data_IF_927342503195
#
_entry.id   IF_927342503195
#
_cell.length_a   1.000
_cell.length_b   1.000
_cell.length_c   1.000
_cell.angle_alpha   90.00
_cell.angle_beta   90.00
_cell.angle_gamma   90.00
#
_symmetry.space_group_name_H-M   'P 1'
#
loop_
_entity.id
_entity.type
_entity.pdbx_description
1 polymer ?
#
# COMPACT_ATOMS: atom_id res chain seq x y z
N UNK A 1 2.68 8.36 29.15
CA UNK A 1 2.87 8.43 30.76
C UNK A 1 3.57 7.81 31.71
N UNK A 2 4.42 8.10 32.53
CA UNK A 2 5.50 7.22 33.32
C UNK A 2 4.36 5.97 34.10
N UNK A 3 4.91 4.76 33.87
CA UNK A 3 4.33 4.04 34.82
C UNK A 3 4.65 3.65 36.11
N UNK A 4 4.32 3.92 37.16
CA UNK A 4 4.56 3.69 38.44
C UNK A 4 4.18 2.37 39.03
N UNK A 5 4.84 2.18 39.58
CA UNK A 5 5.01 0.15 40.03
C UNK A 5 5.60 0.59 41.29
N UNK A 6 4.94 -0.53 42.50
CA UNK A 6 4.76 -0.29 43.74
C UNK A 6 5.06 -2.05 44.49
N UNK A 7 6.33 -1.99 45.69
CA UNK A 7 6.59 -2.76 45.98
C UNK A 7 6.69 -2.97 47.56
N UNK A 8 6.52 -3.88 47.94
CA UNK A 8 5.96 -4.14 49.76
C UNK A 8 6.39 -5.42 50.37
N UNK A 9 7.46 -5.78 51.42
CA UNK A 9 7.63 -6.94 51.70
C UNK A 9 7.14 -7.30 53.03
N UNK A 10 6.89 -8.11 53.64
CA UNK A 10 5.51 -9.20 54.50
C UNK A 10 6.81 -10.06 54.95
N UNK A 11 6.73 -9.50 56.86
CA UNK A 11 7.62 -10.32 57.54
C UNK A 11 6.93 -11.18 58.33
N UNK A 12 6.87 -12.35 58.22
CA UNK A 12 5.51 -13.92 59.32
C UNK A 12 6.56 -13.93 60.24
N UNK A 13 5.86 -14.03 61.53
CA UNK A 13 6.75 -14.51 62.94
C UNK A 13 6.02 -15.12 63.82
N UNK A 14 5.91 -16.15 64.14
CA UNK A 14 4.16 -16.17 65.19
C UNK A 14 3.45 -16.14 64.71
N UNK A 15 2.90 -16.76 63.92
CA UNK A 15 1.84 -16.08 62.98
C UNK A 15 1.06 -15.06 63.18
N UNK A 16 1.84 -13.69 63.28
CA UNK A 16 2.14 -12.35 62.91
C UNK A 16 2.63 -12.14 61.48
N UNK A 17 1.90 -10.93 60.77
CA UNK A 17 2.29 -10.55 59.61
C UNK A 17 2.51 -9.14 59.94
N UNK A 18 4.03 -8.61 59.52
CA UNK A 18 4.31 -7.28 59.63
C UNK A 18 4.88 -6.75 58.45
N UNK A 19 4.17 -5.52 57.95
CA UNK A 19 4.40 -5.26 56.33
C UNK A 19 5.27 -4.24 56.53
N UNK A 20 6.38 -4.62 55.61
CA UNK A 20 7.14 -3.28 55.21
C UNK A 20 6.16 -2.17 54.97
N UNK A 21 7.23 -0.71 54.59
CA UNK A 21 7.14 0.35 54.20
C UNK A 21 6.40 -0.49 52.72
N UNK A 22 5.78 0.91 51.79
CA UNK A 22 5.38 0.83 50.62
C UNK A 22 7.06 1.46 49.62
N UNK A 23 7.62 0.81 48.77
CA UNK A 23 8.39 1.81 48.15
C UNK A 23 7.97 1.35 46.46
N UNK A 24 7.89 3.19 45.97
CA UNK A 24 7.49 3.16 44.99
C UNK A 24 8.59 3.70 43.49
N UNK A 25 8.12 2.62 42.68
CA UNK A 25 9.42 3.23 41.12
C UNK A 25 9.01 3.56 40.34
N UNK A 26 9.09 4.17 39.42
CA UNK A 26 8.49 4.74 37.91
C UNK A 26 9.49 4.11 36.85
N UNK A 27 8.57 3.63 36.00
CA UNK A 27 8.43 2.49 34.73
C UNK A 27 9.40 4.00 33.14
N UNK A 28 10.37 3.93 32.95
CA UNK A 28 10.11 4.94 31.77
C UNK A 28 10.43 4.89 30.59
N UNK A 29 9.41 4.80 29.38
CA UNK A 29 9.57 4.45 28.38
C UNK A 29 10.84 5.36 27.48
N UNK A 30 11.46 4.43 27.12
CA UNK A 30 12.67 5.05 26.68
C UNK A 30 12.52 4.60 24.90
N UNK A 31 11.61 3.98 24.41
CA UNK A 31 11.42 3.75 22.69
C UNK A 31 10.17 4.42 22.35
N UNK A 32 10.40 4.97 21.34
CA UNK A 32 9.85 5.63 20.54
C UNK A 32 9.78 4.38 18.98
N UNK A 33 8.44 5.04 18.44
CA UNK A 33 8.44 4.01 16.76
C UNK A 33 7.86 5.27 16.17
N UNK A 34 8.02 5.38 15.08
CA UNK A 34 7.28 6.07 13.79
C UNK A 34 7.34 5.73 12.35
N UNK A 35 6.34 5.68 12.36
CA UNK A 35 5.92 4.98 10.58
C UNK A 35 5.62 5.96 9.52
N UNK A 36 6.30 6.06 8.24
CA UNK A 36 5.65 6.75 7.03
C UNK A 36 5.95 6.31 5.83
N UNK A 37 5.22 6.64 5.13
CA UNK A 37 5.02 5.77 3.91
C UNK A 37 5.75 6.92 2.82
N UNK A 38 6.83 6.87 1.94
CA UNK A 38 7.55 7.23 1.21
C UNK A 38 6.49 7.93 -0.16
N UNK A 39 5.85 6.94 -0.73
CA UNK A 39 4.89 6.90 -1.51
C UNK A 39 3.46 7.60 -1.02
N UNK A 40 2.74 9.20 -1.56
CA UNK A 40 1.91 9.80 -1.64
C UNK A 40 0.80 9.12 -1.75
N UNK A 41 0.55 8.58 -2.57
CA UNK A 41 -0.57 7.76 -3.15
C UNK A 41 -0.67 6.91 -3.73
N UNK A 42 -1.81 5.71 -4.53
CA UNK A 42 -1.42 4.61 -4.60
C UNK A 42 -2.46 4.45 -5.82
N UNK A 43 -2.10 3.55 -6.75
CA UNK A 43 -3.36 3.21 -7.62
C UNK A 43 -3.02 1.40 -7.84
N UNK A 44 -3.76 0.78 -8.66
CA UNK A 44 -4.02 -0.71 -8.22
C UNK A 44 -2.73 -1.51 -9.01
N UNK A 45 -1.99 -1.90 -7.94
CA UNK A 45 -0.43 -3.13 -8.25
C UNK A 45 0.41 -2.44 -8.23
N UNK A 46 0.56 -0.43 -7.78
CA UNK A 46 1.79 -0.36 -7.61
C UNK A 46 2.55 -0.60 -6.11
N UNK A 47 3.80 -0.12 -6.16
CA UNK A 47 4.52 -0.55 -4.94
C UNK A 47 4.43 0.44 -4.43
N UNK A 48 4.14 0.52 -2.72
CA UNK A 48 4.70 1.16 -1.85
C UNK A 48 5.66 0.96 -0.91
N UNK A 49 6.44 2.09 -0.35
CA UNK A 49 7.60 1.97 0.25
C UNK A 49 7.44 2.77 1.43
N UNK A 50 7.48 1.86 2.33
CA UNK A 50 7.34 2.56 3.73
C UNK A 50 8.91 2.61 4.60
N UNK A 51 9.01 3.35 5.80
CA UNK A 51 10.07 3.37 6.52
C UNK A 51 9.48 3.03 8.03
N UNK A 52 9.99 2.27 8.57
CA UNK A 52 9.63 2.50 10.27
C UNK A 52 11.24 2.91 10.74
N UNK A 53 10.76 4.52 11.74
CA UNK A 53 11.71 4.60 12.86
C UNK A 53 11.66 4.05 13.69
N UNK A 54 12.84 3.13 14.86
CA UNK A 54 13.02 2.73 16.20
C UNK A 54 13.85 3.85 17.02
N UNK A 55 13.78 4.57 18.02
CA UNK A 55 14.40 5.62 18.75
C UNK A 55 14.70 5.13 20.34
N UNK A 56 16.06 4.71 20.48
CA UNK A 56 16.31 4.87 22.22
C UNK A 56 16.50 5.73 22.73
N UNK A 57 16.20 6.73 23.04
CA UNK A 57 16.32 7.53 24.09
C UNK A 57 16.97 7.17 25.65
N UNK A 58 16.98 5.80 25.83
CA UNK A 58 17.72 4.86 27.13
C UNK A 58 19.23 4.95 27.77
N UNK A 59 19.69 4.85 28.41
CA UNK A 59 21.48 4.23 28.46
C UNK A 59 22.01 2.93 28.17
N UNK A 60 20.86 2.45 28.15
CA UNK A 60 21.04 0.83 27.34
C UNK A 60 20.65 0.49 26.20
N UNK A 61 21.12 -0.39 25.77
CA UNK A 61 21.16 -0.99 24.28
C UNK A 61 19.57 -1.84 24.71
N UNK A 62 18.55 -1.81 23.54
CA UNK A 62 17.61 -2.78 23.38
C UNK A 62 18.05 -3.41 22.74
N UNK A 63 17.84 -4.96 22.53
CA UNK A 63 18.08 -6.00 22.00
C UNK A 63 16.70 -6.95 21.78
N UNK A 64 16.56 -8.07 20.32
CA UNK A 64 16.01 -8.91 20.79
C UNK A 64 14.52 -7.91 20.67
N UNK A 65 14.15 -7.35 19.96
CA UNK A 65 12.94 -6.73 19.42
C UNK A 65 12.25 -7.35 18.33
N UNK A 66 10.85 -7.33 17.94
CA UNK A 66 10.64 -7.77 16.64
C UNK A 66 9.44 -6.61 15.89
N UNK A 67 9.29 -6.51 15.19
CA UNK A 67 8.35 -5.66 14.41
C UNK A 67 7.31 -6.91 13.54
N UNK A 68 5.98 -5.77 13.75
CA UNK A 68 5.49 -6.69 12.54
C UNK A 68 4.70 -5.55 12.60
N UNK A 69 4.56 -5.96 11.11
CA UNK A 69 3.48 -5.19 10.09
C UNK A 69 2.11 -5.89 9.34
N UNK A 70 0.96 -5.15 9.38
CA UNK A 70 -0.31 -5.87 9.57
C UNK A 70 -0.23 -5.76 7.70
N UNK A 71 0.43 -4.97 7.04
CA UNK A 71 0.21 -4.88 5.24
C UNK A 71 -1.48 -4.07 5.27
N UNK A 72 -1.68 -3.27 6.16
CA UNK A 72 -2.69 -2.93 5.75
C UNK A 72 -4.20 -3.66 6.15
N UNK A 73 -3.96 -4.81 7.02
CA UNK A 73 -5.28 -5.71 7.25
C UNK A 73 -6.05 -5.36 7.46
N UNK A 74 -7.72 -5.54 7.34
CA UNK A 74 -8.50 -4.44 7.48
C UNK A 74 -9.50 -5.41 7.35
N UNK A 75 -10.48 -5.50 7.80
CA UNK A 75 -11.97 -5.76 7.78
C UNK A 75 -13.26 -5.39 7.11
N UNK A 76 -13.48 -5.65 5.58
CA UNK A 76 -14.30 -4.66 4.95
C UNK A 76 -15.97 -4.76 5.13
N UNK A 77 -16.52 -5.19 6.16
CA UNK A 77 -18.12 -5.59 6.18
C UNK A 77 -17.95 -6.25 7.54
N UNK A 78 -18.38 -5.72 8.51
CA UNK A 78 -18.90 -5.98 9.63
C UNK A 78 -19.85 -7.94 9.45
N UNK A 79 -18.81 -9.18 9.95
CA UNK A 79 -18.83 -10.53 9.88
C UNK A 79 -18.32 -11.31 8.53
N UNK A 80 -17.33 -10.63 8.04
CA UNK A 80 -16.44 -10.47 7.24
C UNK A 80 -15.36 -11.33 7.56
N UNK A 81 -14.33 -12.00 7.19
CA UNK A 81 -12.75 -12.19 7.43
C UNK A 81 -12.18 -10.65 7.04
N UNK A 82 -11.09 -10.83 7.61
CA UNK A 82 -10.44 -9.83 7.44
C UNK A 82 -9.00 -9.94 6.07
N UNK A 83 -9.13 -8.85 5.36
CA UNK A 83 -8.34 -9.14 3.94
C UNK A 83 -7.17 -8.65 4.34
N UNK A 84 -6.13 -8.48 3.31
CA UNK A 84 -4.72 -8.11 3.16
C UNK A 84 -4.62 -7.59 2.18
N UNK A 85 -4.78 -6.05 1.98
CA UNK A 85 -4.51 -4.94 0.92
C UNK A 85 -2.93 -4.84 0.15
N UNK A 86 -1.95 -5.72 0.24
CA UNK A 86 -0.54 -5.10 0.56
C UNK A 86 0.05 -6.68 0.39
N UNK A 87 0.77 -6.83 -0.32
CA UNK A 87 1.65 -7.93 -0.61
C UNK A 87 3.42 -7.38 0.09
N UNK A 88 4.09 -7.57 0.86
CA UNK A 88 5.20 -7.83 0.95
C UNK A 88 6.41 -8.41 -0.27
N UNK A 89 7.17 -7.34 -0.45
CA UNK A 89 7.89 -7.19 -2.07
C UNK A 89 9.19 -8.19 -1.56
N UNK A 90 9.27 -9.63 -1.98
CA UNK A 90 10.72 -10.03 -1.20
C UNK A 90 12.60 -9.42 -1.38
N UNK A 91 13.51 -9.12 -1.00
CA UNK A 91 14.43 -8.74 -0.87
C UNK A 91 14.35 -7.29 -1.09
N UNK A 92 13.52 -6.54 -0.55
CA UNK A 92 13.89 -5.15 -0.43
C UNK A 92 13.64 -4.59 0.77
N UNK A 93 13.54 -5.15 2.05
CA UNK A 93 13.93 -5.47 3.35
C UNK A 93 15.80 -4.70 3.91
N UNK A 94 15.43 -3.50 4.19
CA UNK A 94 16.80 -2.32 4.28
C UNK A 94 16.82 -2.40 5.72
N UNK A 95 17.54 -2.34 6.57
CA UNK A 95 18.14 -2.70 8.13
C UNK A 95 19.17 -1.21 8.27
N UNK A 96 19.10 -0.37 9.02
CA UNK A 96 19.74 0.69 8.97
C UNK A 96 20.10 0.61 10.48
N UNK A 97 20.85 0.91 11.49
CA UNK A 97 21.67 1.33 12.84
C UNK A 97 22.80 2.52 12.96
N UNK A 98 21.77 3.33 12.96
CA UNK A 98 22.43 4.92 13.33
C UNK A 98 22.90 5.61 12.14
N UNK A 99 21.74 5.01 11.21
CA UNK A 99 22.06 5.79 9.43
C UNK A 99 23.24 4.29 8.66
N UNK A 100 23.28 3.55 9.32
CA UNK A 100 25.06 2.74 8.79
C UNK A 100 24.20 1.50 8.27
N UNK A 101 24.36 0.82 7.46
CA UNK A 101 23.19 -0.24 6.54
C UNK A 101 24.23 -1.89 7.32
N UNK A 102 23.28 -2.51 7.42
CA UNK A 102 23.22 -3.71 8.22
C UNK A 102 23.27 -5.21 7.47
N UNK A 103 22.97 -6.04 7.56
CA UNK A 103 22.81 -7.16 7.69
C UNK A 103 21.63 -7.50 7.76
N UNK A 104 20.64 -7.92 6.76
CA UNK A 104 19.21 -8.14 6.83
C UNK A 104 19.03 -8.96 7.69
N UNK A 105 18.34 -8.52 8.61
CA UNK A 105 17.41 -9.89 9.87
C UNK A 105 16.32 -10.48 9.52
N UNK A 106 15.97 -11.27 10.29
CA UNK A 106 15.33 -12.84 9.86
C UNK A 106 13.62 -12.10 9.85
N UNK A 107 13.55 -12.81 8.59
CA UNK A 107 12.43 -12.55 8.03
C UNK A 107 11.39 -13.73 8.79
N UNK A 108 10.68 -13.51 10.10
CA UNK A 108 9.80 -15.16 10.18
C UNK A 108 8.67 -15.11 9.72
N UNK A 109 7.92 -13.91 8.81
CA UNK A 109 6.80 -14.21 8.33
C UNK A 109 6.69 -12.89 7.47
N UNK A 110 6.03 -13.35 6.33
CA UNK A 110 5.70 -12.28 4.93
C UNK A 110 4.62 -11.49 5.13
N UNK A 111 3.33 -12.32 6.07
CA UNK A 111 2.12 -11.63 6.21
C UNK A 111 1.38 -12.52 7.14
N UNK A 112 0.72 -11.44 8.09
CA UNK A 112 1.82 -10.53 8.71
C UNK A 112 3.34 -10.26 8.36
N UNK A 113 3.60 -9.13 7.75
CA UNK A 113 5.30 -9.36 7.78
C UNK A 113 6.15 -9.55 9.11
N UNK A 114 7.34 -10.33 9.51
CA UNK A 114 7.35 -9.94 10.83
C UNK A 114 8.76 -10.21 10.60
N UNK A 115 9.52 -9.14 11.40
CA UNK A 115 10.84 -9.30 11.19
C UNK A 115 11.77 -9.22 12.97
N UNK A 116 12.63 -10.31 12.76
CA UNK A 116 12.94 -10.51 14.42
C UNK A 116 14.13 -10.46 14.79
N UNK A 117 15.09 -10.36 15.62
CA UNK A 117 16.42 -9.73 15.99
C UNK A 117 16.52 -8.53 15.90
N UNK A 118 16.08 -7.64 16.35
CA UNK A 118 16.15 -6.08 15.93
C UNK A 118 17.01 -5.63 16.96
N UNK A 119 17.72 -5.04 17.11
CA UNK A 119 18.65 -4.16 18.40
C UNK A 119 18.80 -2.75 17.90
N UNK A 120 18.67 -1.92 19.01
CA UNK A 120 18.96 -0.18 18.78
C UNK A 120 19.35 -0.04 20.38
N UNK A 121 21.20 0.88 19.31
CA UNK A 121 22.11 1.17 20.61
C UNK A 121 21.50 2.05 21.62
N UNK A 122 22.01 2.20 22.56
CA UNK A 122 22.07 3.57 23.17
C UNK A 122 21.96 4.32 22.85
N UNK A 123 20.79 5.47 23.15
CA UNK A 123 20.47 6.83 22.78
C UNK A 123 20.65 6.82 21.14
N UNK A 124 20.49 6.12 20.57
CA UNK A 124 20.60 5.41 19.12
C UNK A 124 19.27 5.34 17.95
N UNK A 125 19.23 4.81 16.90
CA UNK A 125 18.32 4.72 16.40
C UNK A 125 18.58 3.32 15.53
N UNK A 126 17.10 2.89 15.04
CA UNK A 126 17.13 2.05 13.75
C UNK A 126 16.47 2.37 13.09
N UNK A 127 16.51 1.86 11.57
CA UNK A 127 15.28 2.67 10.57
C UNK A 127 15.24 0.73 9.56
N UNK A 128 13.94 0.53 9.54
CA UNK A 128 13.67 -0.90 8.18
C UNK A 128 13.01 0.21 7.54
N UNK A 129 13.53 -0.13 6.34
CA UNK A 129 12.84 0.42 5.01
C UNK A 129 12.34 -1.39 4.37
N UNK A 130 11.24 -1.07 3.89
CA UNK A 130 10.63 -2.14 2.66
C UNK A 130 9.53 -2.21 1.86
N UNK A 131 9.57 -2.55 0.98
CA UNK A 131 8.31 -2.44 -0.33
C UNK A 131 7.17 -3.33 -0.41
N UNK A 132 6.08 -2.63 -0.32
CA UNK A 132 4.60 -3.81 -0.67
C UNK A 132 4.45 -3.39 -1.93
N UNK A 133 3.53 -4.32 -2.32
CA UNK A 133 2.65 -4.37 -3.92
C UNK A 133 1.35 -4.52 -3.10
N UNK A 134 0.06 -3.27 -4.08
CA UNK A 134 -1.35 -3.37 -3.44
C UNK A 134 -1.44 -4.37 -4.30
N UNK A 135 -2.85 -4.99 -3.99
CA UNK A 135 -3.34 -6.18 -4.43
C UNK A 135 -4.92 -5.70 -4.60
N UNK A 136 -5.45 -7.02 -5.43
CA UNK A 136 -6.95 -6.98 -5.71
C UNK A 136 -7.88 -6.54 -4.09
N UNK A 137 -7.46 -6.56 -2.70
CA UNK A 137 -8.20 -5.90 -1.90
C UNK A 137 -7.57 -5.02 -1.31
N UNK A 138 -7.07 -4.12 -1.97
CA UNK A 138 -6.85 -3.11 -1.85
C UNK A 138 -8.04 -1.91 -2.16
N UNK A 139 -8.28 -1.14 -1.05
CA UNK A 139 -9.81 -0.12 -1.73
C UNK A 139 -9.33 0.72 -2.49
N UNK A 140 -10.35 1.25 -3.96
CA UNK A 140 -9.96 1.97 -4.89
C UNK A 140 -10.84 3.09 -5.30
N UNK A 141 -11.67 3.29 -4.02
CA UNK A 141 -12.99 4.62 -4.37
C UNK A 141 -11.85 5.42 -4.38
N UNK A 142 -13.19 7.17 -4.97
CA UNK A 142 -12.47 8.43 -4.19
C UNK A 142 -12.37 8.41 -2.91
N UNK A 143 -11.57 9.05 -2.48
CA UNK A 143 -11.67 9.41 -0.79
C UNK A 143 -10.95 8.03 0.15
N UNK A 144 -10.75 6.83 -0.98
CA UNK A 144 -10.34 5.46 -0.25
C UNK A 144 -8.56 5.77 0.21
N UNK A 145 -8.55 5.03 1.36
CA UNK A 145 -7.13 5.03 2.02
C UNK A 145 -6.83 3.63 2.44
N UNK A 146 -5.77 3.33 2.66
CA UNK A 146 -5.00 2.16 3.62
C UNK A 146 -4.04 2.60 4.73
N UNK A 147 -4.71 2.32 5.84
CA UNK A 147 -3.48 2.63 6.58
C UNK A 147 -3.29 1.35 7.55
N UNK A 148 -1.99 1.53 7.63
CA UNK A 148 -0.86 0.45 7.45
C UNK A 148 0.31 0.64 8.74
N UNK A 149 -0.24 -0.56 9.59
CA UNK A 149 0.09 -0.49 11.28
C UNK A 149 1.25 -1.41 11.30
N UNK A 150 2.70 -0.77 11.91
CA UNK A 150 3.40 -1.81 12.54
C UNK A 150 3.68 -1.72 14.16
N UNK A 151 3.98 -2.73 14.70
CA UNK A 151 3.90 -3.07 16.03
C UNK A 151 5.32 -3.50 16.42
N UNK A 152 5.75 -3.38 17.60
CA UNK A 152 7.22 -3.18 18.17
C UNK A 152 6.96 -4.23 19.07
N UNK A 153 7.52 -5.29 19.21
CA UNK A 153 7.42 -6.18 20.69
C UNK A 153 8.49 -6.40 20.84
N UNK A 154 8.90 -7.03 21.97
CA UNK A 154 10.33 -8.21 23.18
C UNK A 154 10.97 -6.71 23.84
N UNK A 155 12.08 -6.87 23.69
CA UNK A 155 13.31 -6.29 23.97
C UNK A 155 13.36 -5.92 25.50
N UNK A 156 12.02 -6.35 26.63
CA UNK A 156 12.19 -6.04 27.66
C UNK A 156 10.90 -5.01 27.78
N UNK A 157 10.19 -4.49 26.39
CA UNK A 157 9.32 -3.21 26.96
C UNK A 157 7.79 -3.73 27.44
N UNK A 158 7.34 -3.00 28.39
CA UNK A 158 5.94 -3.34 29.37
C UNK A 158 5.21 -3.56 28.92
N UNK A 159 5.11 -2.96 27.40
CA UNK A 159 3.74 -2.83 26.84
C UNK A 159 4.15 -2.97 24.63
N UNK A 160 3.65 -3.58 24.25
CA UNK A 160 3.71 -3.17 22.28
C UNK A 160 3.46 -1.70 22.39
N UNK A 161 4.47 -1.50 21.63
CA UNK A 161 4.08 0.02 20.57
C UNK A 161 3.82 -0.33 19.03
N UNK A 162 2.86 0.75 18.70
CA UNK A 162 2.64 0.72 17.86
C UNK A 162 2.99 2.45 16.76
N UNK A 163 2.95 2.53 15.48
CA UNK A 163 2.91 3.18 14.56
C UNK A 163 2.12 2.98 13.18
N UNK A 164 1.33 3.96 12.75
CA UNK A 164 0.81 3.50 11.58
C UNK A 164 1.13 5.17 10.62
N UNK A 165 0.90 4.26 9.45
CA UNK A 165 1.23 5.23 7.79
C UNK A 165 -0.21 4.70 7.14
N UNK A 166 -0.67 6.06 6.36
CA UNK A 166 -2.18 5.93 5.83
C UNK A 166 -1.29 6.85 4.24
N UNK A 167 -1.77 5.70 3.45
CA UNK A 167 -1.52 6.46 1.76
C UNK A 167 -2.81 6.36 1.07
N UNK A 168 -3.32 7.31 0.73
CA UNK A 168 -4.60 7.59 -0.04
C UNK A 168 -4.59 6.66 -1.73
N UNK A 169 -5.64 6.41 -1.93
CA UNK A 169 -5.72 6.30 -2.97
C UNK A 169 -5.46 7.46 -4.10
N UNK A 170 -5.09 7.09 -4.98
CA UNK A 170 -4.81 8.47 -6.27
C UNK A 170 -5.61 8.68 -6.96
N UNK A 171 -6.68 9.66 -6.98
CA UNK A 171 -8.67 10.38 -7.54
C UNK A 171 -7.54 10.37 -8.93
N UNK A 172 -6.78 10.37 -9.53
CA UNK A 172 -6.36 9.99 -11.34
C UNK A 172 -6.91 9.11 -12.14
N UNK A 173 -7.60 8.79 -13.22
CA UNK A 173 -8.02 7.52 -13.98
C UNK A 173 -6.77 6.79 -14.60
N UNK A 174 -6.37 5.79 -14.44
CA UNK A 174 -5.85 4.61 -14.87
C UNK A 174 -5.90 4.24 -16.22
N UNK A 175 -5.69 4.13 -17.53
CA UNK A 175 -6.43 4.68 -18.92
C UNK A 175 -5.11 3.37 -19.66
N UNK A 176 -6.33 2.08 -19.61
CA UNK A 176 -5.41 1.44 -20.86
C UNK A 176 -6.73 1.23 -22.05
N UNK A 177 -5.83 0.82 -23.36
CA UNK A 177 -6.09 0.32 -24.57
C UNK A 177 -6.20 -0.91 -25.10
N UNK A 178 -6.79 -1.55 -25.24
CA UNK A 178 -6.31 -3.21 -26.15
C UNK A 178 -7.33 -3.07 -27.54
N UNK A 179 -6.06 -3.27 -28.40
CA UNK A 179 -6.80 -3.61 -29.56
C UNK A 179 -6.74 -5.35 -30.32
N UNK A 180 -8.25 -5.15 -30.67
CA UNK A 180 -8.24 -6.19 -31.65
C UNK A 180 -8.12 -6.69 -32.95
N UNK A 181 -8.85 -7.51 -33.80
CA UNK A 181 -9.14 -7.56 -35.03
C UNK A 181 -9.81 -8.66 -35.25
N UNK A 182 -10.95 -9.08 -36.07
CA UNK A 182 -11.39 -10.16 -36.65
C UNK A 182 -11.88 -9.79 -38.12
N UNK A 183 -12.03 -10.84 -38.79
CA UNK A 183 -11.10 -11.66 -39.40
C UNK A 183 -10.04 -11.35 -39.00
N UNK A 184 -8.43 -12.17 -38.99
CA UNK A 184 -7.12 -11.73 -39.24
C UNK A 184 -6.68 -11.62 -40.72
N UNK A 185 -7.57 -12.84 -41.53
CA UNK A 185 -7.28 -12.90 -42.57
C UNK A 185 -8.51 -12.64 -43.45
N UNK A 186 -8.14 -11.47 -44.54
CA UNK A 186 -9.34 -10.94 -45.38
C UNK A 186 -8.95 -11.02 -46.66
N UNK A 187 -9.74 -11.24 -47.97
CA UNK A 187 -9.58 -10.98 -49.37
C UNK A 187 -9.94 -9.68 -49.39
N UNK A 188 -9.20 -9.42 -50.83
CA UNK A 188 -9.37 -7.94 -51.51
C UNK A 188 -10.58 -7.44 -51.49
N UNK A 189 -11.61 -6.17 -50.83
CA UNK A 189 -12.69 -6.10 -50.60
C UNK A 189 -13.19 -6.93 -49.55
N UNK A 190 -12.96 -7.58 -48.82
CA UNK A 190 -13.20 -8.35 -47.75
C UNK A 190 -13.39 -7.17 -46.35
N UNK A 191 -14.47 -7.58 -45.51
CA UNK A 191 -14.61 -6.90 -44.44
C UNK A 191 -14.06 -7.09 -43.05
N UNK A 192 -13.63 -6.76 -42.43
CA UNK A 192 -13.02 -6.82 -40.94
C UNK A 192 -13.69 -6.20 -39.83
N UNK A 193 -13.86 -6.20 -39.00
CA UNK A 193 -13.61 -5.31 -37.23
C UNK A 193 -12.41 -5.24 -36.68
N UNK A 194 -12.05 -3.90 -36.12
CA UNK A 194 -11.27 -3.93 -35.45
C UNK A 194 -12.22 -3.43 -33.90
N UNK A 195 -11.67 -4.18 -32.49
CA UNK A 195 -12.00 -3.75 -31.72
C UNK A 195 -11.37 -3.07 -30.85
N UNK A 196 -11.45 -2.31 -30.10
CA UNK A 196 -10.72 -1.37 -28.89
C UNK A 196 -11.66 -1.52 -27.22
N UNK A 197 -10.89 -2.28 -26.57
CA UNK A 197 -11.12 -2.12 -25.20
C UNK A 197 -10.57 -1.16 -24.49
N UNK A 198 -11.27 -0.40 -24.19
CA UNK A 198 -10.62 1.45 -22.92
C UNK A 198 -10.99 0.82 -21.93
N UNK A 199 -10.10 0.68 -20.62
CA UNK A 199 -10.40 0.41 -19.00
C UNK A 199 -9.88 1.19 -18.27
N UNK A 200 -10.29 1.85 -17.64
CA UNK A 200 -10.25 2.44 -16.17
C UNK A 200 -9.63 1.49 -15.27
N UNK A 201 -8.42 1.66 -15.01
CA UNK A 201 -8.44 1.07 -13.48
C UNK A 201 -7.55 1.51 -12.27
N UNK A 202 -8.11 3.27 -12.40
CA UNK A 202 -7.72 4.32 -11.57
C UNK A 202 -8.94 4.56 -10.45
N UNK A 203 -8.43 5.14 -9.57
CA UNK A 203 -9.63 5.98 -8.36
C UNK A 203 -11.04 6.50 -8.83
N UNK A 204 -10.83 7.02 -10.07
CA UNK A 204 -11.82 8.03 -10.49
C UNK A 204 -12.31 7.59 -12.13
N UNK A 205 -13.49 7.64 -12.73
CA UNK A 205 -14.00 8.02 -13.85
C UNK A 205 -13.13 8.97 -14.69
N UNK A 206 -13.02 9.19 -15.60
CA UNK A 206 -12.87 9.87 -16.68
C UNK A 206 -13.84 11.11 -17.46
N UNK A 207 -13.35 12.12 -16.94
CA UNK A 207 -14.61 13.01 -17.31
C UNK A 207 -14.38 13.85 -18.61
N UNK A 208 -15.22 15.17 -19.34
CA UNK A 208 -15.13 15.34 -20.71
C UNK A 208 -14.17 16.67 -20.29
N UNK A 209 -13.70 17.20 -19.39
CA UNK A 209 -12.21 18.22 -19.57
C UNK A 209 -10.98 17.78 -19.37
N UNK A 210 -11.02 15.79 -19.19
CA UNK A 210 -10.03 15.09 -19.75
C UNK A 210 -9.30 14.52 -20.85
N UNK A 211 -10.76 15.33 -21.74
CA UNK A 211 -10.48 14.78 -23.20
C UNK A 211 -9.71 13.59 -23.82
N UNK A 212 -10.25 12.49 -22.90
CA UNK A 212 -10.01 11.31 -23.88
C UNK A 212 -10.41 10.88 -25.25
N UNK A 213 -9.31 10.30 -25.80
CA UNK A 213 -9.66 10.64 -27.35
C UNK A 213 -8.97 9.58 -28.11
N UNK A 214 -9.66 8.79 -28.59
CA UNK A 214 -9.33 7.50 -29.57
C UNK A 214 -9.10 7.91 -31.06
N UNK A 215 -7.45 7.94 -31.15
CA UNK A 215 -6.89 7.40 -32.58
C UNK A 215 -6.07 6.42 -33.11
N UNK A 216 -6.38 6.14 -34.39
CA UNK A 216 -6.05 5.01 -35.33
C UNK A 216 -5.76 5.08 -36.49
N UNK A 217 -4.73 5.10 -37.01
CA UNK A 217 -4.04 5.18 -38.57
C UNK A 217 -4.03 3.34 -39.31
N UNK A 218 -4.87 3.58 -40.08
CA UNK A 218 -4.85 2.23 -40.93
C UNK A 218 -3.22 2.48 -42.38
N UNK A 219 -2.69 1.53 -42.20
CA UNK A 219 -2.11 1.06 -43.53
C UNK A 219 -1.74 0.01 -43.80
N UNK A 220 -2.15 -0.38 -45.68
CA UNK A 220 -3.01 0.66 -46.22
C UNK A 220 -3.98 1.10 -45.48
N UNK A 221 -4.34 2.46 -46.14
CA UNK A 221 -5.47 3.01 -45.86
C UNK A 221 -6.85 2.02 -46.08
N UNK A 222 -8.19 2.43 -45.81
CA UNK A 222 -9.13 0.97 -45.25
C UNK A 222 -10.33 2.42 -45.18
N UNK A 223 -11.32 1.71 -46.18
CA UNK A 223 -12.59 2.04 -46.04
C UNK A 223 -13.93 1.75 -44.61
N UNK A 224 -13.67 3.12 -43.90
CA UNK A 224 -14.56 2.49 -42.49
C UNK A 224 -16.37 2.53 -43.10
N UNK A 225 -16.60 1.64 -42.53
CA UNK A 225 -18.00 0.69 -43.09
C UNK A 225 -19.15 1.61 -42.08
N UNK A 226 -19.13 1.33 -40.27
CA UNK A 226 -19.47 1.35 -39.39
C UNK A 226 -18.56 1.57 -37.90
N UNK A 227 -19.39 2.33 -37.33
CA UNK A 227 -18.46 2.78 -35.80
C UNK A 227 -19.51 2.57 -34.80
N UNK A 228 -19.33 2.01 -33.70
CA UNK A 228 -19.85 1.70 -32.71
C UNK A 228 -19.18 1.92 -31.72
N UNK A 229 -20.01 2.66 -30.44
CA UNK A 229 -19.30 2.77 -29.00
C UNK A 229 -20.44 2.13 -27.94
N UNK A 230 -20.13 0.86 -27.32
CA UNK A 230 -20.95 0.12 -26.41
C UNK A 230 -22.22 -0.10 -27.20
N UNK A 231 -22.33 -0.77 -28.55
CA UNK A 231 -23.51 -1.01 -29.46
C UNK A 231 -24.05 0.29 -30.18
N UNK A 232 -23.57 1.61 -29.25
CA UNK A 232 -24.02 2.44 -30.08
C UNK A 232 -23.60 3.25 -31.12
N UNK A 233 -24.22 3.09 -32.31
CA UNK A 233 -24.02 3.97 -33.75
C UNK A 233 -23.18 5.41 -33.75
N UNK A 234 -22.02 5.13 -34.02
CA UNK A 234 -21.42 6.61 -34.42
C UNK A 234 -21.46 7.24 -35.62
N UNK A 235 -21.53 8.46 -35.86
CA UNK A 235 -21.37 9.73 -36.62
C UNK A 235 -20.39 10.09 -37.53
N UNK A 236 -20.32 10.36 -38.37
CA UNK A 236 -18.95 10.84 -39.09
C UNK A 236 -19.10 12.53 -38.87
N UNK A 237 -18.26 13.07 -38.87
CA UNK A 237 -18.40 14.36 -38.62
C UNK A 237 -18.39 15.14 -37.51
N UNK A 238 -19.48 14.57 -36.56
CA UNK A 238 -20.04 14.62 -35.05
C UNK A 238 -19.47 14.28 -33.89
N UNK A 239 -19.35 12.45 -34.20
CA UNK A 239 -18.36 11.71 -32.85
C UNK A 239 -17.34 11.32 -33.52
N UNK A 240 -16.72 10.88 -35.09
CA UNK A 240 -15.22 10.93 -35.01
C UNK A 240 -15.19 11.64 -36.67
N UNK A 241 -13.88 11.81 -36.67
CA UNK A 241 -13.57 11.96 -38.02
C UNK A 241 -12.57 10.88 -38.09
N UNK A 242 -13.03 10.96 -40.08
CA UNK A 242 -11.95 9.72 -40.37
C UNK A 242 -11.35 10.56 -42.29
N UNK A 243 -10.20 10.85 -41.96
CA UNK A 243 -9.15 11.43 -43.45
C UNK A 243 -9.24 10.36 -44.56
N UNK A 244 -9.20 9.37 -44.80
CA UNK A 244 -8.69 8.25 -45.67
C UNK A 244 -7.54 7.13 -44.89
N UNK A 245 -7.11 7.40 -44.10
CA UNK A 245 -6.12 6.83 -43.32
C UNK A 245 -6.21 6.69 -41.85
N UNK A 246 -6.42 8.23 -40.84
CA UNK A 246 -6.70 7.85 -39.71
C UNK A 246 -7.99 8.45 -38.52
N UNK A 247 -8.39 7.83 -38.41
CA UNK A 247 -9.79 7.57 -37.43
C UNK A 247 -9.41 8.78 -36.14
N UNK A 248 -10.34 9.48 -35.72
CA UNK A 248 -10.21 9.85 -34.36
C UNK A 248 -11.67 10.21 -33.94
N UNK A 249 -11.72 9.86 -32.32
CA UNK A 249 -13.15 10.16 -31.76
C UNK A 249 -12.71 11.99 -31.83
N UNK A 250 -14.25 12.08 -31.64
CA UNK A 250 -14.57 13.73 -31.79
C UNK A 250 -14.95 14.11 -30.19
N UNK A 251 -15.48 13.01 -29.99
CA UNK A 251 -16.47 13.57 -28.35
C UNK A 251 -15.73 12.95 -27.16
N UNK A 252 -15.54 13.48 -26.34
CA UNK A 252 -14.58 13.07 -24.98
C UNK A 252 -14.95 11.62 -24.18
N UNK A 253 -14.35 10.50 -24.41
CA UNK A 253 -14.43 9.49 -24.08
C UNK A 253 -15.01 9.19 -22.59
N UNK A 254 -16.02 8.82 -22.08
CA UNK A 254 -15.96 9.02 -20.73
C UNK A 254 -15.83 7.39 -20.39
N UNK A 255 -14.91 6.64 -19.52
CA UNK A 255 -14.13 5.43 -19.30
C UNK A 255 -14.45 5.43 -17.18
#
# INVERSE_FOLDING_TARGET
MPTTFTNQATLSYNNQSIPSNVVTGVLTEVLSVSKTAITAAYQNGDTITYAVQLVNSGTAALTGLTLTDNLGAYTPAAGTAAVVPMTYQTDTLRYYRNGILQATPTIAATSPLTVTGLSIPAGGNTTLMYAVKTNQFTPYGAEESVTNTATVTGGGLAAPLTAEATVNADPAPDLSVIKSMCPTTVTEAGVLTYSFTLQNRGATATTATDNVSLTDTFTPALTITSVTLDGTALTAGTDYTYDGATFRTLTPLLI
#
